data_IF_590473742850
#
_entry.id   IF_590473742850
#
_cell.length_a   1.000
_cell.length_b   1.000
_cell.length_c   1.000
_cell.angle_alpha   90.00
_cell.angle_beta   90.00
_cell.angle_gamma   90.00
#
_symmetry.space_group_name_H-M   'P 1'
#
loop_
_entity.id
_entity.type
_entity.pdbx_description
1 polymer ?
#
# COMPACT_ATOMS: atom_id res chain seq x y z
N UNK A 1 -4.42 23.69 9.04
CA UNK A 1 -4.16 23.24 10.42
C UNK A 1 -4.05 21.73 10.47
N UNK A 2 -3.33 21.23 11.48
CA UNK A 2 -3.14 19.79 11.68
C UNK A 2 -2.37 19.19 10.51
N UNK A 3 -1.05 19.19 10.64
CA UNK A 3 -0.18 18.63 9.60
C UNK A 3 -0.02 17.13 9.80
N UNK A 4 -0.27 16.68 11.03
CA UNK A 4 -0.10 15.28 11.37
C UNK A 4 -1.26 14.44 10.86
N UNK A 5 -0.90 13.31 10.27
CA UNK A 5 -1.85 12.41 9.65
C UNK A 5 -1.46 10.98 10.04
N UNK A 6 -2.39 10.06 9.95
CA UNK A 6 -2.08 8.64 10.14
C UNK A 6 -2.74 7.85 9.02
N UNK A 7 -1.97 6.97 8.37
CA UNK A 7 -2.50 6.25 7.22
C UNK A 7 -1.95 4.84 7.13
N UNK A 8 -2.70 3.96 6.48
CA UNK A 8 -2.28 2.57 6.27
C UNK A 8 -2.09 2.32 4.79
N UNK A 9 -1.02 1.62 4.45
CA UNK A 9 -0.65 1.47 3.04
C UNK A 9 -0.16 0.06 2.74
N UNK A 10 -0.37 -0.36 1.50
CA UNK A 10 0.08 -1.67 1.05
C UNK A 10 1.07 -1.46 -0.10
N UNK A 11 2.08 -2.32 -0.17
CA UNK A 11 3.12 -2.19 -1.19
C UNK A 11 3.35 -3.52 -1.91
N UNK A 12 3.15 -3.52 -3.21
CA UNK A 12 3.42 -4.69 -4.03
C UNK A 12 4.66 -4.45 -4.89
N UNK A 13 5.54 -5.44 -4.92
CA UNK A 13 6.75 -5.38 -5.74
C UNK A 13 6.58 -6.30 -6.94
N UNK A 14 7.22 -5.98 -8.06
CA UNK A 14 7.11 -6.78 -9.26
C UNK A 14 8.44 -6.85 -9.99
N UNK A 15 8.56 -7.83 -10.88
CA UNK A 15 9.76 -8.02 -11.67
C UNK A 15 10.19 -6.71 -12.35
N UNK A 16 11.30 -6.15 -11.89
CA UNK A 16 11.82 -4.95 -12.51
C UNK A 16 11.38 -3.68 -11.81
N UNK A 17 10.74 -3.80 -10.64
CA UNK A 17 10.27 -2.61 -9.94
C UNK A 17 11.33 -2.11 -8.97
N UNK A 18 12.58 -2.03 -9.45
CA UNK A 18 13.73 -1.60 -8.66
C UNK A 18 14.13 -2.65 -7.62
N UNK A 19 13.14 -3.34 -7.06
CA UNK A 19 13.37 -4.37 -6.07
C UNK A 19 12.42 -5.54 -6.31
N UNK A 20 12.87 -6.58 -7.00
CA UNK A 20 12.04 -7.71 -7.36
C UNK A 20 11.91 -8.75 -6.24
N UNK A 21 11.55 -8.29 -5.04
CA UNK A 21 11.34 -9.16 -3.88
C UNK A 21 10.24 -8.54 -3.00
N UNK A 22 9.11 -9.21 -2.91
CA UNK A 22 8.02 -8.74 -2.07
C UNK A 22 7.93 -9.57 -0.79
N UNK A 23 7.31 -9.00 0.26
CA UNK A 23 7.00 -9.75 1.49
C UNK A 23 6.03 -10.89 1.18
N UNK A 24 5.44 -10.81 0.00
CA UNK A 24 4.44 -11.76 -0.44
C UNK A 24 5.10 -12.96 -1.13
N UNK A 25 6.38 -12.81 -1.47
CA UNK A 25 7.13 -13.87 -2.12
C UNK A 25 8.31 -14.30 -1.26
N UNK A 26 8.88 -13.32 -0.58
CA UNK A 26 9.97 -13.58 0.34
C UNK A 26 11.31 -13.76 -0.36
N UNK A 27 11.30 -14.49 -1.45
CA UNK A 27 12.51 -14.74 -2.21
C UNK A 27 12.65 -13.73 -3.33
N UNK A 28 11.76 -13.80 -4.31
CA UNK A 28 11.75 -12.88 -5.42
C UNK A 28 10.35 -12.76 -6.00
N UNK A 29 10.01 -11.57 -6.49
CA UNK A 29 8.75 -11.35 -7.17
C UNK A 29 9.02 -11.05 -8.64
N UNK A 30 10.07 -11.70 -9.14
CA UNK A 30 10.57 -11.49 -10.48
C UNK A 30 9.75 -12.25 -11.52
N UNK A 31 8.79 -13.04 -11.06
CA UNK A 31 7.94 -13.81 -11.95
C UNK A 31 6.63 -13.08 -12.22
N UNK A 32 6.28 -12.15 -11.34
CA UNK A 32 5.07 -11.37 -11.48
C UNK A 32 5.40 -10.00 -12.08
N UNK A 33 4.59 -9.55 -13.02
CA UNK A 33 4.84 -8.31 -13.75
C UNK A 33 4.08 -7.17 -13.11
N UNK A 34 4.18 -5.97 -13.68
CA UNK A 34 3.42 -4.84 -13.16
C UNK A 34 1.93 -5.13 -13.38
N UNK A 35 1.63 -5.91 -14.40
CA UNK A 35 0.26 -6.30 -14.70
C UNK A 35 -0.24 -7.30 -13.66
N UNK A 36 0.56 -8.34 -13.42
CA UNK A 36 0.22 -9.35 -12.44
C UNK A 36 0.17 -8.75 -11.05
N UNK A 37 1.00 -7.74 -10.85
CA UNK A 37 1.05 -7.02 -9.58
C UNK A 37 -0.20 -6.19 -9.40
N UNK A 38 -0.60 -5.46 -10.44
CA UNK A 38 -1.84 -4.70 -10.40
C UNK A 38 -3.01 -5.65 -10.25
N UNK A 39 -2.91 -6.80 -10.91
CA UNK A 39 -3.93 -7.83 -10.81
C UNK A 39 -4.11 -8.26 -9.37
N UNK A 40 -3.02 -8.21 -8.61
CA UNK A 40 -3.03 -8.67 -7.24
C UNK A 40 -3.45 -7.54 -6.31
N UNK A 41 -2.84 -6.37 -6.51
CA UNK A 41 -3.14 -5.22 -5.68
C UNK A 41 -4.62 -4.87 -5.79
N UNK A 42 -5.16 -5.00 -7.00
CA UNK A 42 -6.56 -4.70 -7.27
C UNK A 42 -7.50 -5.69 -6.57
N UNK A 43 -7.00 -6.86 -6.22
CA UNK A 43 -7.82 -7.85 -5.53
C UNK A 43 -7.85 -7.54 -4.03
N UNK A 44 -6.69 -7.24 -3.46
CA UNK A 44 -6.62 -6.87 -2.06
C UNK A 44 -7.30 -5.53 -1.82
N UNK A 45 -7.02 -4.56 -2.69
CA UNK A 45 -7.69 -3.27 -2.64
C UNK A 45 -9.19 -3.44 -2.83
N UNK A 46 -9.58 -4.51 -3.52
CA UNK A 46 -10.98 -4.86 -3.69
C UNK A 46 -11.53 -5.39 -2.39
N UNK A 47 -10.90 -6.44 -1.88
CA UNK A 47 -11.36 -7.14 -0.67
C UNK A 47 -11.40 -6.21 0.53
N UNK A 48 -10.37 -5.38 0.66
CA UNK A 48 -10.31 -4.39 1.72
C UNK A 48 -11.50 -3.43 1.63
N UNK A 49 -11.91 -3.15 0.41
CA UNK A 49 -13.03 -2.26 0.14
C UNK A 49 -14.37 -2.99 0.28
N UNK A 50 -14.42 -4.24 -0.18
CA UNK A 50 -15.66 -5.02 -0.19
C UNK A 50 -16.00 -5.57 1.19
N UNK A 51 -14.98 -5.84 1.99
CA UNK A 51 -15.21 -6.37 3.32
C UNK A 51 -14.83 -7.83 3.44
N UNK A 52 -14.11 -8.35 2.45
CA UNK A 52 -13.65 -9.73 2.47
C UNK A 52 -12.49 -9.87 3.46
N UNK A 53 -11.56 -8.93 3.40
CA UNK A 53 -10.48 -8.86 4.38
C UNK A 53 -10.24 -7.40 4.75
N UNK A 54 -9.63 -7.19 5.90
CA UNK A 54 -9.28 -5.85 6.32
C UNK A 54 -7.95 -5.46 5.71
N UNK A 55 -7.64 -4.17 5.73
CA UNK A 55 -6.37 -3.70 5.21
C UNK A 55 -5.23 -4.39 5.96
N UNK A 56 -5.41 -4.53 7.26
CA UNK A 56 -4.45 -5.15 8.14
C UNK A 56 -4.13 -6.58 7.69
N UNK A 57 -5.18 -7.39 7.50
CA UNK A 57 -5.01 -8.79 7.09
C UNK A 57 -4.22 -8.88 5.79
N UNK A 58 -4.59 -8.05 4.83
CA UNK A 58 -3.93 -8.06 3.54
C UNK A 58 -2.48 -7.57 3.65
N UNK A 59 -2.30 -6.43 4.30
CA UNK A 59 -0.99 -5.79 4.39
C UNK A 59 0.05 -6.68 5.06
N UNK A 60 -0.26 -7.17 6.25
CA UNK A 60 0.67 -7.99 7.03
C UNK A 60 1.27 -9.16 6.25
N UNK A 61 0.56 -9.61 5.22
CA UNK A 61 1.05 -10.73 4.43
C UNK A 61 1.60 -10.24 3.10
N UNK A 62 0.81 -9.40 2.45
CA UNK A 62 1.06 -9.02 1.07
C UNK A 62 1.99 -7.83 0.93
N UNK A 63 1.83 -6.82 1.77
CA UNK A 63 2.63 -5.59 1.64
C UNK A 63 4.11 -5.86 1.89
N UNK A 64 4.94 -5.47 0.92
CA UNK A 64 6.38 -5.62 1.03
C UNK A 64 6.99 -4.57 1.95
N UNK A 65 6.23 -3.52 2.21
CA UNK A 65 6.70 -2.44 3.05
C UNK A 65 6.62 -2.84 4.51
N UNK A 66 7.44 -2.16 5.31
CA UNK A 66 7.65 -2.53 6.71
C UNK A 66 6.40 -2.59 7.55
N UNK A 67 5.33 -1.97 7.06
CA UNK A 67 4.06 -1.95 7.78
C UNK A 67 3.40 -3.34 7.79
N UNK A 68 3.99 -4.31 7.07
CA UNK A 68 3.50 -5.70 7.12
C UNK A 68 3.47 -6.21 8.56
N UNK A 69 4.42 -5.75 9.37
CA UNK A 69 4.52 -6.21 10.75
C UNK A 69 3.79 -5.27 11.69
N UNK A 70 3.13 -4.28 11.13
CA UNK A 70 2.43 -3.28 11.91
C UNK A 70 0.92 -3.37 11.70
N UNK A 71 0.52 -4.07 10.65
CA UNK A 71 -0.89 -4.16 10.30
C UNK A 71 -1.25 -3.24 9.16
N UNK A 72 -0.24 -2.81 8.41
CA UNK A 72 -0.45 -1.94 7.28
C UNK A 72 -0.49 -0.48 7.65
N UNK A 73 -0.89 -0.21 8.88
CA UNK A 73 -1.07 1.15 9.34
C UNK A 73 0.22 1.74 9.86
N UNK A 74 0.43 2.99 9.54
CA UNK A 74 1.58 3.73 10.01
C UNK A 74 1.18 4.63 11.16
N UNK A 75 2.15 5.30 11.73
CA UNK A 75 1.89 6.23 12.80
C UNK A 75 1.56 7.59 12.28
N UNK A 76 1.75 8.61 13.10
CA UNK A 76 1.48 9.97 12.69
C UNK A 76 2.67 10.56 11.95
N UNK A 77 2.37 11.26 10.86
CA UNK A 77 3.39 11.88 10.04
C UNK A 77 2.93 13.26 9.63
N UNK A 78 3.85 14.06 9.12
CA UNK A 78 3.51 15.38 8.64
C UNK A 78 3.14 15.28 7.17
N UNK A 79 2.03 15.90 6.79
CA UNK A 79 1.56 15.85 5.41
C UNK A 79 2.67 16.26 4.44
N UNK A 80 3.01 15.37 3.52
CA UNK A 80 4.09 15.62 2.59
C UNK A 80 5.35 14.83 2.95
N UNK A 81 5.26 14.04 4.01
CA UNK A 81 6.41 13.30 4.53
C UNK A 81 6.63 12.00 3.77
N UNK A 82 5.74 11.68 2.84
CA UNK A 82 5.81 10.44 2.14
C UNK A 82 6.27 10.67 0.71
N UNK A 83 5.75 9.89 -0.19
CA UNK A 83 6.09 9.98 -1.58
C UNK A 83 5.09 10.89 -2.28
N UNK A 84 5.49 11.50 -3.37
CA UNK A 84 4.62 12.43 -4.09
C UNK A 84 3.27 11.79 -4.45
N UNK A 85 3.25 10.65 -5.19
CA UNK A 85 1.98 10.04 -5.62
C UNK A 85 1.27 9.35 -4.46
N UNK A 86 2.05 9.01 -3.44
CA UNK A 86 1.53 8.35 -2.26
C UNK A 86 0.72 9.35 -1.42
N UNK A 87 1.38 10.45 -1.05
CA UNK A 87 0.77 11.50 -0.24
C UNK A 87 -0.37 12.14 -1.03
N UNK A 88 -0.18 12.24 -2.35
CA UNK A 88 -1.21 12.74 -3.25
C UNK A 88 -2.53 11.99 -3.05
N UNK A 89 -2.42 10.70 -2.78
CA UNK A 89 -3.59 9.87 -2.55
C UNK A 89 -4.08 10.01 -1.12
N UNK A 90 -3.15 10.16 -0.18
CA UNK A 90 -3.50 10.26 1.23
C UNK A 90 -4.33 11.50 1.50
N UNK A 91 -3.93 12.62 0.89
CA UNK A 91 -4.67 13.87 1.02
C UNK A 91 -5.99 13.79 0.25
N UNK A 92 -6.07 12.82 -0.66
CA UNK A 92 -7.23 12.71 -1.54
C UNK A 92 -8.33 11.86 -0.91
N UNK A 93 -8.10 11.40 0.31
CA UNK A 93 -9.08 10.62 1.04
C UNK A 93 -9.14 11.07 2.50
N UNK A 94 -10.29 10.87 3.12
CA UNK A 94 -10.44 11.18 4.52
C UNK A 94 -10.37 9.89 5.34
N UNK A 95 -10.52 10.00 6.65
CA UNK A 95 -10.49 8.85 7.54
C UNK A 95 -11.48 7.78 7.07
N UNK A 96 -10.96 6.58 6.84
CA UNK A 96 -11.79 5.47 6.41
C UNK A 96 -11.87 5.33 4.91
N UNK A 97 -11.23 6.23 4.17
CA UNK A 97 -11.27 6.17 2.71
C UNK A 97 -10.00 5.53 2.17
N UNK A 98 -10.15 4.73 1.12
CA UNK A 98 -9.02 4.05 0.50
C UNK A 98 -8.76 4.62 -0.89
N UNK A 99 -7.50 4.64 -1.29
CA UNK A 99 -7.10 5.20 -2.57
C UNK A 99 -7.07 4.13 -3.65
N UNK A 100 -7.28 4.52 -4.91
CA UNK A 100 -7.13 3.62 -6.06
C UNK A 100 -5.66 3.25 -6.26
N UNK A 101 -5.44 2.15 -6.97
CA UNK A 101 -4.09 1.66 -7.29
C UNK A 101 -3.15 2.80 -7.70
N UNK A 102 -2.21 3.13 -6.83
CA UNK A 102 -1.21 4.16 -7.11
C UNK A 102 0.18 3.53 -7.21
N UNK A 103 0.83 3.70 -8.35
CA UNK A 103 2.16 3.16 -8.55
C UNK A 103 3.21 4.11 -8.01
N UNK A 104 4.37 3.57 -7.67
CA UNK A 104 5.45 4.35 -7.11
C UNK A 104 6.78 3.96 -7.75
N UNK A 105 7.86 4.47 -7.19
CA UNK A 105 9.21 4.20 -7.68
C UNK A 105 9.49 2.70 -7.74
N UNK A 106 9.09 1.97 -6.69
CA UNK A 106 9.50 0.59 -6.55
C UNK A 106 8.34 -0.38 -6.68
N UNK A 107 7.13 0.11 -6.87
CA UNK A 107 6.05 -0.79 -7.16
C UNK A 107 4.69 -0.14 -7.05
N UNK A 108 3.85 -0.77 -6.27
CA UNK A 108 2.43 -0.45 -6.21
C UNK A 108 1.99 -0.16 -4.79
N UNK A 109 1.01 0.72 -4.64
CA UNK A 109 0.48 1.05 -3.32
C UNK A 109 -1.03 1.29 -3.36
N UNK A 110 -1.66 0.99 -2.24
CA UNK A 110 -2.98 1.52 -1.92
C UNK A 110 -2.93 2.03 -0.49
N UNK A 111 -3.57 3.16 -0.23
CA UNK A 111 -3.51 3.74 1.10
C UNK A 111 -4.91 4.08 1.60
N UNK A 112 -5.11 3.95 2.90
CA UNK A 112 -6.35 4.38 3.53
C UNK A 112 -6.01 5.29 4.71
N UNK A 113 -6.80 6.33 4.91
CA UNK A 113 -6.53 7.27 5.98
C UNK A 113 -7.09 6.78 7.31
N UNK A 114 -6.25 6.77 8.32
CA UNK A 114 -6.62 6.32 9.65
C UNK A 114 -6.98 7.51 10.52
N UNK A 115 -6.30 8.63 10.29
CA UNK A 115 -6.57 9.86 11.03
C UNK A 115 -6.06 11.05 10.22
#
# INVERSE_FOLDING_TARGET
MSEKLRAAHLLVKFSGSRNPVSRRTGDSTADVTYEDAIKELQKWSQRIASGEVSFEEAASQRSDCGSYASGGDLGFFSSGEMMKPFEDAVRALKIGDISPIVQTDSGLHIIKRLA
#
